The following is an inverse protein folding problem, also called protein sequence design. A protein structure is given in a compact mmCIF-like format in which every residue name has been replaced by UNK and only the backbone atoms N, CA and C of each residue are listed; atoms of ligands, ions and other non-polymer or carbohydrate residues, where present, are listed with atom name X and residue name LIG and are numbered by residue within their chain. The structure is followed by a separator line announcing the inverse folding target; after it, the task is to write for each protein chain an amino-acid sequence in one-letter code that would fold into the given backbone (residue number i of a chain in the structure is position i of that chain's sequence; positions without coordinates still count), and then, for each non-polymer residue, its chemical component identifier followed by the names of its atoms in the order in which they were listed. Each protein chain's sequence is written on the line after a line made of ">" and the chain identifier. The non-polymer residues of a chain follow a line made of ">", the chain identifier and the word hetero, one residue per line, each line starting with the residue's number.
data_IF_388597948362
#
_entry.id   IF_388597948362
#
_cell.length_a   1.000
_cell.length_b   1.000
_cell.length_c   1.000
_cell.angle_alpha   90.00
_cell.angle_beta   90.00
_cell.angle_gamma   90.00
#
_symmetry.space_group_name_H-M   'P 1'
#
loop_
_entity.id
_entity.type
_entity.pdbx_description
1 polymer ?
#
# COMPACT_ATOMS: atom_id res chain seq x y z
N UNK A 1 -18.64 13.42 10.37
CA UNK A 1 -18.25 12.02 11.64
C UNK A 1 -18.55 10.51 10.81
N UNK A 2 -19.92 10.46 10.49
CA UNK A 2 -20.36 9.22 10.01
C UNK A 2 -19.88 8.35 8.85
N UNK A 3 -19.51 9.09 8.12
CA UNK A 3 -18.59 8.71 7.02
C UNK A 3 -17.13 8.41 7.38
N UNK A 4 -16.23 8.80 8.42
CA UNK A 4 -14.83 8.54 9.30
C UNK A 4 -15.47 7.07 9.86
N UNK A 5 -16.24 6.94 10.16
CA UNK A 5 -16.90 5.73 11.51
C UNK A 5 -17.07 4.54 10.18
N UNK A 6 -17.53 5.11 9.39
CA UNK A 6 -17.88 3.85 8.36
C UNK A 6 -16.56 3.11 7.39
N UNK A 7 -16.07 4.24 7.40
CA UNK A 7 -14.62 3.62 6.66
C UNK A 7 -13.68 2.72 7.71
N UNK A 8 -13.59 3.39 8.80
CA UNK A 8 -12.40 2.56 9.95
C UNK A 8 -13.50 1.24 10.54
N UNK A 9 -14.64 1.53 10.15
CA UNK A 9 -15.45 -0.02 10.55
C UNK A 9 -15.04 -1.00 9.72
N UNK A 10 -15.25 -0.74 8.09
CA UNK A 10 -14.59 -1.48 7.18
C UNK A 10 -13.45 -2.13 7.21
N UNK A 11 -12.44 -1.05 7.42
CA UNK A 11 -10.83 -1.07 7.20
C UNK A 11 -10.70 -2.08 8.89
N UNK A 12 -11.58 -2.19 9.72
CA UNK A 12 -11.24 -2.89 10.58
C UNK A 12 -11.86 -4.52 10.44
N UNK A 13 -12.89 -4.44 9.85
CA UNK A 13 -13.55 -5.50 9.46
C UNK A 13 -12.51 -6.23 8.77
N UNK A 14 -11.59 -5.47 7.46
CA UNK A 14 -11.22 -6.33 6.32
C UNK A 14 -10.07 -6.83 7.05
N UNK A 15 -9.23 -6.61 7.95
CA UNK A 15 -7.97 -5.83 8.71
C UNK A 15 -8.04 -7.28 9.95
N UNK A 16 -9.18 -7.62 10.56
CA UNK A 16 -9.69 -8.46 11.02
C UNK A 16 -10.20 -9.64 10.58
N UNK A 17 -10.31 -9.87 9.46
CA UNK A 17 -10.59 -11.01 8.64
C UNK A 17 -9.54 -11.71 8.50
N UNK A 18 -8.02 -10.85 7.67
CA UNK A 18 -6.68 -10.70 7.38
C UNK A 18 -6.22 -11.72 8.80
N UNK A 19 -6.62 -10.88 10.01
CA UNK A 19 -5.74 -11.42 11.06
C UNK A 19 -6.40 -12.62 11.50
N UNK A 20 -7.94 -13.07 11.41
CA UNK A 20 -8.22 -14.42 11.76
C UNK A 20 -7.46 -15.72 11.57
N UNK A 21 -6.68 -15.26 10.25
CA UNK A 21 -5.21 -16.66 9.25
C UNK A 21 -4.86 -16.87 10.17
N UNK A 22 -4.43 -16.34 11.41
CA UNK A 22 -3.43 -17.07 12.29
C UNK A 22 -4.32 -17.84 13.35
N UNK A 23 -5.45 -17.91 13.78
CA UNK A 23 -6.07 -18.37 14.88
C UNK A 23 -6.76 -19.94 13.94
N UNK A 24 -7.21 -20.06 12.86
CA UNK A 24 -8.14 -20.62 12.54
C UNK A 24 -7.53 -21.70 11.42
N UNK A 25 -7.28 -22.93 11.79
CA UNK A 25 -6.01 -23.78 11.35
C UNK A 25 -6.67 -24.49 9.64
N UNK A 26 -7.59 -24.52 9.30
CA UNK A 26 -8.09 -24.19 7.86
C UNK A 26 -7.34 -23.30 7.05
N UNK A 27 -6.95 -21.91 7.47
CA UNK A 27 -6.59 -20.75 6.87
C UNK A 27 -4.73 -20.81 7.19
N UNK A 28 -3.90 -21.48 7.81
CA UNK A 28 -2.89 -21.27 8.13
C UNK A 28 -2.24 -22.27 7.00
N UNK A 29 -3.02 -22.99 6.03
CA UNK A 29 -2.45 -22.89 4.09
C UNK A 29 -2.02 -22.35 3.77
N UNK A 30 -2.46 -20.79 3.98
CA UNK A 30 -2.13 -19.17 2.92
C UNK A 30 -0.81 -19.06 3.96
N UNK A 31 -0.53 -18.75 4.82
CA UNK A 31 1.05 -18.83 5.54
C UNK A 31 1.95 -19.89 5.41
N UNK A 32 1.65 -20.83 5.28
CA UNK A 32 2.42 -22.19 4.52
C UNK A 32 3.18 -21.64 3.45
N UNK A 33 2.59 -20.54 2.31
CA UNK A 33 2.86 -20.12 1.37
C UNK A 33 4.13 -18.68 1.38
N UNK A 34 3.85 -18.70 2.54
CA UNK A 34 5.54 -17.46 3.09
C UNK A 34 4.73 -16.37 2.63
N UNK A 35 3.71 -16.08 2.71
CA UNK A 35 3.11 -14.70 2.61
C UNK A 35 3.14 -14.30 4.73
N UNK A 36 3.52 -13.27 4.73
CA UNK A 36 3.20 -12.22 6.34
C UNK A 36 2.30 -11.58 5.82
N UNK A 37 0.60 -12.25 6.61
CA UNK A 37 -0.38 -11.74 6.24
C UNK A 37 -0.31 -10.67 7.31
N UNK A 38 0.39 -10.40 8.80
CA UNK A 38 0.72 -9.58 9.35
C UNK A 38 1.28 -8.22 8.54
N UNK A 39 1.81 -8.45 7.13
CA UNK A 39 2.29 -7.30 6.35
C UNK A 39 1.91 -6.54 5.35
N UNK A 40 0.13 -7.58 5.42
CA UNK A 40 -0.96 -6.92 4.12
C UNK A 40 -2.09 -6.32 5.22
N UNK A 41 -1.83 -6.53 6.29
CA UNK A 41 -2.58 -5.85 6.99
C UNK A 41 -2.29 -4.46 7.33
N UNK A 42 -0.90 -4.03 7.35
CA UNK A 42 -0.41 -2.83 7.25
C UNK A 42 -0.34 -2.13 6.37
N UNK A 43 -0.18 -2.49 5.15
CA UNK A 43 -0.15 -2.27 3.51
C UNK A 43 -1.68 -1.52 3.62
N UNK A 44 -2.75 -2.36 3.91
CA UNK A 44 -4.11 -1.43 4.40
C UNK A 44 -4.27 -0.85 5.00
N UNK A 45 -3.91 -0.49 6.00
CA UNK A 45 -3.71 0.54 7.16
C UNK A 45 -3.47 2.04 6.15
N UNK A 46 -1.53 1.65 5.66
CA UNK A 46 -1.18 2.40 5.38
C UNK A 46 -1.85 3.18 3.64
N UNK A 47 -2.97 2.46 2.76
CA UNK A 47 -3.19 2.06 1.69
C UNK A 47 -4.67 3.41 1.60
N UNK A 48 -5.02 3.08 3.44
CA UNK A 48 -6.57 3.54 3.08
C UNK A 48 -6.80 5.09 3.35
N UNK A 49 -7.29 5.47 2.06
CA UNK A 49 -7.27 7.16 2.72
C UNK A 49 -9.09 7.29 2.41
N UNK A 50 -9.40 8.76 2.72
CA UNK A 50 -10.86 9.40 2.69
C UNK A 50 -11.20 9.44 1.45
N UNK A 51 -10.16 9.41 0.38
CA UNK A 51 -10.35 9.51 -1.14
C UNK A 51 -10.05 8.11 -1.78
N UNK A 52 -10.60 7.68 -2.84
CA UNK A 52 -10.52 6.40 -3.76
C UNK A 52 -9.24 7.17 -4.45
N UNK A 53 -9.52 8.16 -5.14
CA UNK A 53 -8.03 8.97 -5.79
C UNK A 53 -6.54 9.21 -4.86
N UNK A 54 -6.18 8.84 -3.58
CA UNK A 54 -6.25 9.55 -3.20
C UNK A 54 -5.21 7.77 -2.66
N UNK A 55 -6.22 7.09 -2.55
CA UNK A 55 -6.11 5.28 -1.89
C UNK A 55 -5.28 4.84 -2.87
N UNK A 56 -5.77 5.27 -4.45
CA UNK A 56 -4.82 4.31 -5.23
C UNK A 56 -3.70 5.14 -5.52
N UNK A 57 -3.20 6.10 -5.25
CA UNK A 57 -2.13 7.08 -5.19
C UNK A 57 -0.96 6.53 -4.36
N UNK A 58 -1.55 6.33 -2.65
CA UNK A 58 -1.16 5.72 -1.84
C UNK A 58 -0.67 4.71 -1.84
N UNK A 59 -1.37 3.51 -2.68
CA UNK A 59 -1.34 1.88 -3.10
C UNK A 59 0.14 1.64 -4.08
N UNK A 60 -0.40 2.58 -5.06
CA UNK A 60 0.96 3.24 -5.94
C UNK A 60 2.38 3.31 -4.55
N UNK A 61 2.46 4.50 -4.13
CA UNK A 61 3.78 4.47 -3.44
C UNK A 61 4.15 3.71 -2.50
N UNK A 62 3.32 2.39 -2.22
CA UNK A 62 3.30 1.41 -1.41
C UNK A 62 3.96 0.67 -2.14
N UNK A 63 3.61 -0.20 -3.90
CA UNK A 63 4.21 -0.85 -4.56
C UNK A 63 4.93 -0.36 -5.19
N UNK A 64 6.02 0.83 -5.30
CA UNK A 64 7.17 1.28 -5.45
C UNK A 64 7.90 1.16 -4.55
N UNK A 65 7.61 1.87 -3.31
CA UNK A 65 8.13 1.61 -2.02
C UNK A 65 8.77 0.33 -1.41
N UNK A 66 8.38 -0.35 -2.13
CA UNK A 66 8.71 -2.16 -1.94
C UNK A 66 9.24 -2.96 -2.84
N UNK A 67 9.31 -2.52 -4.23
CA UNK A 67 9.72 -2.96 -5.52
C UNK A 67 11.06 -2.72 -5.27
N UNK A 68 11.27 -1.26 -5.17
CA UNK A 68 13.04 -1.18 -5.22
C UNK A 68 13.93 -1.69 -4.38
N UNK A 69 13.46 -1.94 -3.08
CA UNK A 69 14.34 -2.45 -2.46
C UNK A 69 14.55 -4.46 -2.33
N UNK A 70 13.06 -4.44 -2.59
CA UNK A 70 13.15 -6.33 -3.48
C UNK A 70 14.54 -6.49 -4.71
N UNK A 71 14.13 -5.48 -5.26
CA UNK A 71 15.50 -5.71 -6.53
C UNK A 71 16.73 -5.16 -6.23
N UNK A 72 16.58 -4.37 -5.17
CA UNK A 72 18.41 -4.14 -4.62
C UNK A 72 18.57 -5.18 -3.93
N UNK A 73 17.84 -6.23 -3.28
CA UNK A 73 17.78 -7.21 -2.26
C UNK A 73 18.21 -8.42 -3.49
N UNK A 74 17.60 -8.63 -4.09
CA UNK A 74 17.50 -9.44 -5.80
C UNK A 74 19.50 -9.19 -6.24
N UNK A 75 19.38 -8.09 -6.32
CA UNK A 75 20.86 -7.85 -7.18
C UNK A 75 22.23 -8.32 -5.87
N UNK A 76 21.88 -8.06 -4.53
CA UNK A 76 22.58 -8.44 -3.92
C UNK A 76 23.02 -9.20 -3.43
N UNK A 77 22.02 -10.27 -3.25
CA UNK A 77 22.02 -12.02 -3.50
C UNK A 77 22.76 -12.62 -4.71
N UNK A 78 22.05 -11.97 -5.64
CA UNK A 78 23.06 -12.36 -7.14
C UNK A 78 24.30 -12.36 -7.01
N UNK A 79 24.61 -11.29 -7.14
CA UNK A 79 26.14 -10.98 -6.95
C UNK A 79 27.07 -11.71 -5.80
N UNK A 80 26.28 -11.71 -4.36
CA UNK A 80 27.27 -12.20 -3.74
C UNK A 80 25.78 -13.77 -2.50
N UNK A 81 26.34 -14.56 -3.45
CA UNK A 81 25.48 -15.90 -2.89
C UNK A 81 25.61 -16.06 -1.80
N UNK A 82 26.75 -16.08 -1.12
CA UNK A 82 27.27 -16.77 -0.05
C UNK A 82 27.94 -15.42 0.92
N UNK A 83 27.09 -14.57 1.16
CA UNK A 83 27.15 -13.56 2.28
C UNK A 83 26.94 -13.96 3.44
N UNK A 84 26.29 -14.69 3.80
CA UNK A 84 25.83 -15.32 5.18
C UNK A 84 26.88 -16.16 5.82
N UNK A 85 27.45 -16.78 4.99
CA UNK A 85 28.17 -18.01 5.03
C UNK A 85 29.99 -17.50 5.25
N UNK A 86 30.27 -16.42 5.32
CA UNK A 86 31.66 -15.66 5.28
C UNK A 86 31.74 -14.87 6.90
N UNK A 87 31.38 -15.84 8.08
CA UNK A 87 31.10 -15.27 9.14
C UNK A 87 32.11 -14.75 9.82
N UNK A 88 32.81 -13.69 9.44
CA UNK A 88 33.84 -11.93 9.67
C UNK A 88 33.13 -11.23 9.56
N UNK A 89 33.20 -10.52 10.85
CA UNK A 89 33.70 -9.11 10.80
C UNK A 89 34.55 -8.74 9.81
N UNK A 90 34.29 -7.43 9.02
CA UNK A 90 35.49 -7.17 8.17
C UNK A 90 35.86 -8.22 7.10
N UNK A 91 34.79 -8.82 6.89
CA UNK A 91 34.82 -9.67 5.57
C UNK A 91 34.53 -8.63 3.98
N UNK A 92 34.86 -8.91 2.93
CA UNK A 92 34.68 -7.82 1.68
C UNK A 92 33.07 -7.88 1.49
N UNK A 93 32.16 -9.22 2.00
CA UNK A 93 31.27 -9.13 1.63
C UNK A 93 30.32 -8.24 3.14
N UNK A 94 30.63 -8.18 3.82
CA UNK A 94 30.03 -7.48 5.01
C UNK A 94 30.12 -5.88 4.05
N UNK A 95 31.53 -5.63 4.11
CA UNK A 95 31.86 -4.01 3.44
C UNK A 95 30.95 -4.07 2.30
N UNK A 96 30.65 -4.89 1.33
CA UNK A 96 30.05 -4.51 0.63
C UNK A 96 28.10 -4.21 0.49
N UNK A 97 27.43 -5.09 1.67
CA UNK A 97 26.62 -5.21 2.33
C UNK A 97 26.29 -3.75 3.07
N UNK A 98 27.50 -3.36 3.75
CA UNK A 98 27.46 -2.27 4.42
C UNK A 98 27.44 -0.45 3.29
N UNK A 99 28.17 -0.68 2.45
CA UNK A 99 28.23 0.03 1.21
C UNK A 99 26.82 0.19 0.24
N UNK A 100 26.34 -1.08 0.02
CA UNK A 100 24.93 -0.90 -0.53
C UNK A 100 23.93 -0.04 0.14
N UNK A 101 24.08 -0.62 1.52
CA UNK A 101 22.80 0.56 2.35
C UNK A 101 23.65 1.88 2.49
N UNK A 102 24.38 2.46 2.60
CA UNK A 102 25.08 3.64 2.57
C UNK A 102 24.56 4.67 1.13
N UNK A 103 24.63 3.45 0.50
CA UNK A 103 24.20 4.27 -1.00
C UNK A 103 22.92 4.44 -1.53
N UNK A 104 22.43 3.40 -0.94
CA UNK A 104 20.65 3.15 -1.18
C UNK A 104 19.73 4.67 -0.93
N UNK A 105 20.69 4.63 0.80
CA UNK A 105 20.00 5.92 1.81
C UNK A 105 20.32 7.06 1.11
N UNK A 106 21.86 7.11 0.29
CA UNK A 106 21.87 8.61 -0.28
C UNK A 106 21.59 8.78 -1.77
N UNK A 107 21.50 7.42 -2.56
CA UNK A 107 20.47 7.50 -3.28
C UNK A 107 18.64 8.12 -3.20
N UNK A 108 18.24 7.59 -2.26
CA UNK A 108 16.97 8.39 -2.01
C UNK A 108 16.73 9.24 -1.58
N UNK A 109 17.50 10.08 -0.60
CA UNK A 109 18.00 11.30 -0.21
C UNK A 109 18.20 12.31 -1.33
N UNK A 110 18.86 11.72 -2.63
CA UNK A 110 18.89 12.71 -3.63
C UNK A 110 18.25 13.03 -4.58
N UNK A 111 17.29 11.51 -5.04
CA UNK A 111 16.02 11.22 -5.77
C UNK A 111 14.89 12.25 -5.10
N UNK A 112 14.50 13.61 -5.37
CA UNK A 112 13.48 14.20 -4.81
C UNK A 112 12.25 13.15 -5.26
N UNK A 113 12.10 11.79 -4.43
CA UNK A 113 10.70 10.90 -4.13
C UNK A 113 10.03 11.59 -3.03
N UNK A 114 8.52 11.10 -3.61
CA UNK A 114 7.30 11.26 -2.67
C UNK A 114 7.30 10.58 -1.18
N UNK A 115 7.66 11.74 -0.01
CA UNK A 115 7.43 10.99 1.25
C UNK A 115 7.04 9.46 1.30
N UNK A 116 5.66 9.13 1.01
CA UNK A 116 5.46 7.72 1.29
C UNK A 116 6.24 6.77 0.44
N UNK A 117 6.54 6.87 -0.72
CA UNK A 117 7.61 6.08 -0.97
C UNK A 117 9.05 5.91 -0.44
N UNK A 118 9.56 6.88 0.13
CA UNK A 118 10.71 7.13 0.96
C UNK A 118 10.35 6.17 2.42
N UNK A 119 9.74 6.36 3.15
CA UNK A 119 8.87 5.60 3.94
C UNK A 119 9.41 3.92 4.09
N UNK A 120 8.55 3.19 2.86
CA UNK A 120 8.61 2.38 2.57
C UNK A 120 9.75 1.54 2.12
N UNK A 121 11.03 2.13 1.15
CA UNK A 121 11.67 1.77 0.74
C UNK A 121 12.62 2.00 1.80
N UNK A 122 12.81 2.87 2.63
CA UNK A 122 14.02 2.58 4.06
C UNK A 122 13.75 2.04 4.40
N UNK A 123 12.49 1.63 5.01
CA UNK A 123 12.23 0.45 5.94
C UNK A 123 12.71 -0.71 5.52
N UNK A 124 11.91 -1.05 4.26
CA UNK A 124 12.80 -2.62 3.78
C UNK A 124 14.08 -2.42 3.50
N UNK A 125 15.07 -1.57 2.91
CA UNK A 125 16.06 -1.69 2.76
C UNK A 125 17.21 -1.86 4.09
N UNK A 126 16.70 -1.23 4.99
CA UNK A 126 17.17 -1.61 6.69
C UNK A 126 17.03 -2.96 7.03
N UNK A 127 15.66 -3.85 6.93
CA UNK A 127 15.49 -4.84 7.11
C UNK A 127 15.99 -5.72 6.32
N UNK A 128 16.23 -5.87 4.80
CA UNK A 128 17.39 -6.63 4.07
C UNK A 128 18.55 -6.47 4.15
N UNK A 129 19.29 -5.13 4.32
CA UNK A 129 20.31 -4.72 4.85
C UNK A 129 20.75 -5.74 6.18
N UNK A 130 20.34 -5.90 7.36
CA UNK A 130 20.38 -6.16 8.60
C UNK A 130 19.74 -7.52 8.55
N UNK A 131 19.47 -8.20 7.59
CA UNK A 131 19.04 -9.91 6.76
C UNK A 131 20.64 -10.63 6.49
N UNK A 132 20.82 -9.73 5.54
CA UNK A 132 22.73 -9.94 4.88
C UNK A 132 23.68 -9.72 5.70
N UNK A 133 23.58 -9.00 6.80
CA UNK A 133 24.69 -8.76 7.73
C UNK A 133 24.60 -9.28 8.77
N UNK A 134 23.97 -9.90 8.89
CA UNK A 134 23.86 -11.10 10.37
C UNK A 134 23.66 -12.61 9.65
N UNK A 135 25.11 -13.53 10.37
CA UNK A 135 25.10 -14.53 9.67
C UNK A 135 24.75 -15.83 10.70
N UNK A 136 23.68 -15.34 11.88
CA UNK A 136 22.61 -15.88 12.45
C UNK A 136 21.39 -15.97 11.32
N UNK A 137 21.27 -15.48 11.03
CA UNK A 137 19.70 -14.95 10.48
C UNK A 137 19.49 -16.61 9.48
N UNK A 138 18.20 -17.08 9.84
CA UNK A 138 17.53 -18.24 9.26
C UNK A 138 16.74 -18.41 8.15
N UNK A 139 16.40 -16.90 7.48
CA UNK A 139 15.15 -16.06 6.84
C UNK A 139 16.24 -16.86 5.09
N UNK A 140 15.28 -17.83 4.46
CA UNK A 140 16.05 -18.03 2.93
C UNK A 140 15.69 -17.03 1.87
N UNK A 141 17.05 -16.49 1.60
CA UNK A 141 16.79 -15.77 0.01
C UNK A 141 17.46 -16.62 -0.83
N UNK A 142 16.93 -16.33 -1.92
CA UNK A 142 17.34 -16.93 -3.02
C UNK A 142 19.30 -16.49 -3.22
N UNK A 143 20.06 -17.75 -3.75
CA UNK A 143 21.35 -17.50 -3.16
C UNK A 143 21.64 -17.71 -5.09
N UNK A 144 22.09 -16.91 -5.58
CA UNK A 144 22.31 -16.16 -7.34
C UNK A 144 21.29 -15.88 -8.06
N UNK A 145 21.56 -16.25 -9.46
CA UNK A 145 20.28 -16.06 -10.33
C UNK A 145 19.79 -17.34 -10.87
N UNK A 146 20.04 -18.11 -10.58
CA UNK A 146 19.57 -19.71 -11.14
C UNK A 146 18.17 -19.82 -10.07
N UNK A 147 18.55 -19.91 -9.21
CA UNK A 147 17.42 -21.12 -8.47
C UNK A 147 16.24 -19.84 -7.45
N UNK A 148 15.55 -19.24 -8.27
CA UNK A 148 14.79 -17.74 -7.71
C UNK A 148 13.32 -19.38 -6.80
N UNK A 149 13.87 -18.92 -5.65
CA UNK A 149 12.91 -19.58 -4.57
C UNK A 149 11.96 -18.47 -4.26
N UNK A 150 10.70 -19.37 -5.02
CA UNK A 150 9.22 -18.94 -4.95
C UNK A 150 8.80 -18.30 -3.46
N UNK A 151 9.80 -18.98 -2.39
CA UNK A 151 9.44 -18.77 -1.34
C UNK A 151 10.65 -17.79 -0.40
N UNK A 152 10.76 -16.90 -1.39
CA UNK A 152 11.97 -16.07 -0.90
C UNK A 152 11.46 -15.27 -0.01
N UNK A 153 12.59 -14.34 1.17
CA UNK A 153 11.87 -13.75 1.91
C UNK A 153 11.81 -12.07 0.83
N UNK A 154 12.18 -11.73 0.01
CA UNK A 154 12.06 -10.85 -0.72
C UNK A 154 10.17 -10.66 -1.83
N UNK A 155 10.31 -12.09 -2.34
CA UNK A 155 8.19 -12.41 -2.57
C UNK A 155 7.69 -12.40 -2.11
N UNK A 156 8.13 -12.71 -0.43
CA UNK A 156 7.11 -12.28 0.45
C UNK A 156 6.28 -11.25 0.34
N UNK A 157 7.21 -10.33 0.92
CA UNK A 157 7.25 -8.65 0.85
C UNK A 157 6.31 -7.57 -0.16
N UNK A 158 6.75 -8.55 -1.76
CA UNK A 158 6.41 -7.90 -3.00
C UNK A 158 4.45 -8.57 -3.30
N UNK A 159 4.48 -9.97 -2.67
CA UNK A 159 2.73 -10.44 -2.89
C UNK A 159 2.49 -10.04 -1.53
N UNK A 160 2.99 -10.05 -0.61
CA UNK A 160 1.96 -8.95 0.30
C UNK A 160 1.61 -7.56 0.13
N UNK A 161 2.66 -7.06 -0.58
CA UNK A 161 2.16 -5.64 -1.00
C UNK A 161 0.87 -5.38 -1.98
N UNK A 162 1.04 -6.25 -3.15
CA UNK A 162 -0.15 -6.59 -4.05
C UNK A 162 -1.11 -6.94 -3.59
N UNK A 163 -1.37 -7.95 -2.95
CA UNK A 163 -2.88 -8.13 -2.14
C UNK A 163 -3.32 -7.38 -0.83
N UNK A 164 -2.04 -6.31 -0.37
CA UNK A 164 -2.78 -5.11 0.37
C UNK A 164 -3.21 -4.28 -0.29
N UNK A 165 -2.89 -3.89 -1.16
CA UNK A 165 -2.91 -2.51 -2.03
C UNK A 165 -4.31 -3.30 -2.86
N UNK A 166 -4.87 -4.49 -3.43
CA UNK A 166 -6.19 -4.67 -3.70
C UNK A 166 -6.75 -5.00 -2.99
N UNK A 167 -6.78 -5.27 -1.82
CA UNK A 167 -7.60 -4.97 -0.22
C UNK A 167 -7.74 -3.57 -0.19
N UNK A 168 -7.03 -3.13 0.19
CA UNK A 168 -7.13 -1.70 0.16
C UNK A 168 -7.96 -0.86 -0.51
N UNK A 169 -7.68 -1.28 -2.02
CA UNK A 169 -8.90 -0.63 -3.17
C UNK A 169 -10.04 -0.75 -2.74
N UNK A 170 -10.33 -2.70 -2.41
CA UNK A 170 -11.91 -2.94 -2.21
C UNK A 170 -12.40 -2.98 -1.08
N UNK A 171 -11.47 -2.16 0.22
CA UNK A 171 -11.97 -1.44 1.45
C UNK A 171 -12.37 -0.07 0.82
N UNK A 172 -12.33 0.70 0.15
CA UNK A 172 -12.66 2.41 -0.62
C UNK A 172 -13.69 1.95 -1.77
N UNK A 173 -13.48 1.63 -2.50
CA UNK A 173 -14.10 0.81 -3.69
C UNK A 173 -15.42 -0.27 -3.68
N UNK A 174 -15.49 -1.19 -4.14
CA UNK A 174 -16.48 -2.12 -4.81
C UNK A 174 -16.64 -3.18 -3.30
N UNK A 175 -16.74 -2.66 -2.16
CA UNK A 175 -17.00 -3.43 -1.03
C UNK A 175 -18.85 -3.83 -0.90
N UNK A 176 -18.95 -4.91 -1.20
CA UNK A 176 -20.53 -4.88 -1.28
C UNK A 176 -21.36 -4.29 0.46
N UNK A 177 -20.85 -3.78 1.26
CA UNK A 177 -21.58 -3.29 2.30
C UNK A 177 -20.96 -1.80 2.22
N UNK A 178 -20.74 -1.78 0.73
CA UNK A 178 -19.84 -0.10 1.25
C UNK A 178 -20.34 1.30 0.10
N UNK A 179 -21.62 0.63 -0.59
CA UNK A 179 -22.31 1.30 -1.75
C UNK A 179 -23.58 1.92 -0.94
N UNK A 180 -24.29 1.59 0.10
CA UNK A 180 -25.68 1.53 0.31
C UNK A 180 -26.09 3.02 1.20
N UNK A 181 -24.93 2.85 2.22
CA UNK A 181 -25.01 4.29 3.05
C UNK A 181 -24.11 5.48 2.68
N UNK A 182 -22.80 5.87 1.94
CA UNK A 182 -22.42 6.90 1.80
C UNK A 182 -22.03 7.16 0.22
N UNK A 183 -23.17 6.12 -0.36
CA UNK A 183 -23.54 6.95 -2.10
C UNK A 183 -24.83 7.35 -1.61
N UNK A 184 -26.11 6.92 -0.89
CA UNK A 184 -26.90 7.76 -0.16
C UNK A 184 -26.44 9.25 -0.23
N UNK A 185 -25.59 9.38 1.24
CA UNK A 185 -25.09 10.44 1.52
C UNK A 185 -24.95 11.91 0.34
N UNK A 186 -24.05 11.35 -0.16
CA UNK A 186 -23.33 11.73 -1.46
C UNK A 186 -24.78 12.78 -2.52
N UNK A 187 -25.31 11.30 -3.08
CA UNK A 187 -26.81 11.45 -3.81
C UNK A 187 -27.76 12.46 -3.38
N UNK A 188 -27.81 12.72 -1.94
CA UNK A 188 -28.49 13.68 -1.39
C UNK A 188 -28.18 14.84 -1.28
N UNK A 189 -26.85 15.08 -1.01
CA UNK A 189 -26.26 16.60 -1.19
C UNK A 189 -25.92 17.01 -2.36
N UNK A 190 -25.93 16.38 -3.83
CA UNK A 190 -26.20 16.55 -4.97
C UNK A 190 -27.16 16.80 -5.46
N UNK A 191 -28.73 16.24 -4.86
CA UNK A 191 -29.91 15.94 -5.01
C UNK A 191 -30.11 17.75 -4.43
N UNK A 192 -29.94 18.01 -3.47
CA UNK A 192 -30.33 19.12 -2.63
C UNK A 192 -29.35 20.36 -3.51
N UNK A 193 -28.59 20.47 -4.21
CA UNK A 193 -27.71 21.53 -4.85
C UNK A 193 -28.34 21.90 -5.81
N UNK A 194 -28.76 20.62 -6.93
CA UNK A 194 -29.16 20.63 -7.79
C UNK A 194 -30.44 21.36 -7.65
N UNK A 195 -31.78 20.93 -6.98
CA UNK A 195 -32.93 21.51 -6.52
C UNK A 195 -32.88 23.04 -6.53
N UNK A 196 -31.73 23.64 -5.86
CA UNK A 196 -31.15 24.79 -5.56
C UNK A 196 -30.76 25.68 -6.69
N UNK A 197 -30.56 24.96 -7.34
CA UNK A 197 -29.99 25.74 -8.89
C UNK A 197 -31.03 25.47 -9.77
N UNK A 198 -31.34 24.45 -10.02
CA UNK A 198 -33.22 24.67 -10.69
C UNK A 198 -34.32 25.86 -10.36
N UNK A 199 -34.68 25.98 -9.25
CA UNK A 199 -35.32 26.77 -8.04
C UNK A 199 -34.51 28.36 -8.66
N UNK A 200 -33.74 28.68 -8.76
CA UNK A 200 -32.80 29.77 -8.70
C UNK A 200 -32.79 30.39 -10.50
N UNK A 201 -33.15 29.06 -11.42
CA UNK A 201 -33.06 29.05 -12.77
C UNK A 201 -34.23 29.53 -13.40
N UNK A 202 -35.39 28.50 -12.54
CA UNK A 202 -36.97 29.04 -12.52
C UNK A 202 -37.15 30.62 -12.29
N UNK A 203 -36.76 30.73 -11.07
CA UNK A 203 -37.20 32.48 -10.48
C UNK A 203 -36.46 33.65 -11.95
N UNK A 204 -35.28 33.00 -12.06
CA UNK A 204 -34.85 34.29 -13.30
C UNK A 204 -35.40 34.06 -14.43
N UNK A 205 -35.90 33.00 -15.04
CA UNK A 205 -36.81 32.67 -16.27
C UNK A 205 -38.55 33.72 -15.67
N UNK A 206 -38.89 33.15 -14.85
CA UNK A 206 -40.17 34.41 -13.98
C UNK A 206 -39.49 35.89 -14.10
N UNK A 207 -39.02 36.12 -13.96
CA UNK A 207 -38.47 37.90 -14.22
C UNK A 207 -38.34 37.89 -15.27
N UNK A 208 -37.56 36.83 -15.90
CA UNK A 208 -37.83 37.66 -17.31
C UNK A 208 -38.87 37.81 -18.25
N UNK A 209 -39.90 37.02 -18.08
CA UNK A 209 -40.99 36.92 -19.22
C UNK A 209 -42.15 37.72 -17.78
N UNK A 210 -41.79 37.99 -16.95
CA UNK A 210 -42.99 39.69 -16.23
C UNK A 210 -42.22 40.21 -16.56
N UNK A 211 -41.11 40.44 -16.56
CA UNK A 211 -40.54 42.13 -17.10
C UNK A 211 -41.04 42.40 -18.08
N UNK A 212 -40.80 41.73 -19.48
CA UNK A 212 -41.38 41.68 -20.97
C UNK A 212 -43.28 42.53 -21.20
N UNK A 213 -43.93 41.53 -20.30
CA UNK A 213 -45.28 42.18 -20.01
C UNK A 213 -45.52 43.76 -19.50
N UNK A 214 -44.21 44.61 -18.38
CA UNK A 214 -44.56 46.17 -18.33
C UNK A 214 -44.06 46.83 -19.47
N UNK A 215 -43.60 46.29 -20.63
CA UNK A 215 -43.37 46.97 -21.61
C UNK A 215 -44.06 47.30 -22.88
N UNK A 216 -45.32 47.91 -22.70
CA UNK A 216 -46.21 47.16 -23.43
C UNK A 216 -47.08 49.00 -22.87
#
# INVERSE_FOLDING_TARGET
>A
FAYLADLALRGSVMSGLLALTYWVDALKVVNTFGWSMQYVVVIIVFSVYMDMGNTACLAWYNFYGTLLPTLNVFFLWGWCPHGTTQAGVFSPTWWFGFVDFIAFNFAFLALNVPVGVRMFALSWQAYFSMAFLNPHNTTKFSTGFDDIILQGAAVGPLVGTIFGCVLGLVVVGPSPWGYTLTGLGHAQEQAIKLTWEEGKLWKAMVDYFCKSDQTV
#
